data_IF_023970306974
#
_entry.id   IF_023970306974
#
_cell.length_a   1.000
_cell.length_b   1.000
_cell.length_c   1.000
_cell.angle_alpha   90.00
_cell.angle_beta   90.00
_cell.angle_gamma   90.00
#
_symmetry.space_group_name_H-M   'P 1'
#
loop_
_entity.id
_entity.type
_entity.pdbx_description
1 polymer ?
#
# COMPACT_ATOMS: atom_id res chain seq x y z
N UNK A 1 -11.18 55.16 -19.88
CA UNK A 1 -11.27 53.43 -20.02
C UNK A 1 -10.19 52.88 -19.57
N UNK A 2 -10.07 52.45 -18.16
CA UNK A 2 -8.56 52.23 -17.69
C UNK A 2 -8.24 50.42 -18.21
N UNK A 3 -6.75 50.63 -19.10
CA UNK A 3 -6.35 49.26 -19.27
C UNK A 3 -5.60 48.67 -18.31
N UNK A 4 -5.99 47.26 -17.97
CA UNK A 4 -5.34 46.59 -17.13
C UNK A 4 -4.31 46.00 -17.74
N UNK A 5 -3.44 45.89 -16.79
CA UNK A 5 -2.03 45.49 -17.27
C UNK A 5 -2.01 43.95 -16.77
N UNK A 6 -1.28 43.18 -17.53
CA UNK A 6 -1.50 41.48 -17.16
C UNK A 6 -0.48 41.69 -16.40
N UNK A 7 -0.72 40.67 -15.32
CA UNK A 7 -0.09 40.57 -14.13
C UNK A 7 1.18 38.98 -14.77
N UNK A 8 2.48 39.34 -14.26
CA UNK A 8 3.17 38.38 -15.01
C UNK A 8 3.54 37.54 -14.51
N UNK A 9 3.48 35.98 -15.04
CA UNK A 9 3.33 34.57 -13.98
C UNK A 9 4.77 34.39 -13.04
N UNK A 10 4.25 33.99 -12.17
CA UNK A 10 5.42 33.58 -11.28
C UNK A 10 6.53 32.45 -12.18
N UNK A 11 7.97 32.67 -12.44
CA UNK A 11 8.70 31.72 -12.89
C UNK A 11 9.05 30.57 -11.95
N UNK A 12 8.87 30.75 -10.22
CA UNK A 12 9.82 30.11 -9.42
C UNK A 12 9.53 28.85 -9.02
N UNK A 13 7.80 28.64 -9.32
CA UNK A 13 7.01 27.03 -9.24
C UNK A 13 7.44 26.11 -10.44
N UNK A 14 7.35 26.80 -11.17
CA UNK A 14 8.12 26.21 -12.77
C UNK A 14 9.01 25.57 -12.54
N UNK A 15 10.13 26.25 -12.31
CA UNK A 15 11.73 26.16 -11.94
C UNK A 15 11.91 25.25 -10.59
N UNK A 16 10.98 24.86 -9.59
CA UNK A 16 11.20 23.95 -8.85
C UNK A 16 10.43 22.61 -9.12
N UNK A 17 9.51 22.54 -10.14
CA UNK A 17 9.35 21.05 -10.90
C UNK A 17 9.93 20.80 -11.86
N UNK A 18 10.84 21.54 -12.68
CA UNK A 18 11.42 20.94 -13.41
C UNK A 18 13.03 20.50 -13.21
N UNK A 19 13.19 21.15 -11.76
CA UNK A 19 14.48 20.91 -10.97
C UNK A 19 14.10 19.10 -10.50
N UNK A 20 12.90 19.08 -9.61
CA UNK A 20 13.08 17.98 -9.37
C UNK A 20 12.44 16.35 -10.05
N UNK A 21 12.20 17.13 -11.14
CA UNK A 21 11.72 15.82 -12.78
C UNK A 21 13.21 15.85 -12.88
N UNK A 22 14.10 16.70 -13.05
CA UNK A 22 15.61 16.43 -13.83
C UNK A 22 16.48 15.56 -12.53
N UNK A 23 16.31 15.62 -10.94
CA UNK A 23 17.04 15.01 -10.28
C UNK A 23 16.38 13.40 -10.10
N UNK A 24 14.91 13.22 -10.91
CA UNK A 24 14.40 11.59 -10.57
C UNK A 24 14.72 11.37 -11.76
N UNK A 25 15.07 11.69 -12.81
CA UNK A 25 15.57 11.27 -14.02
C UNK A 25 16.98 10.96 -13.90
N UNK A 26 17.59 12.03 -13.20
CA UNK A 26 19.31 11.65 -13.37
C UNK A 26 19.04 10.66 -12.09
N UNK A 27 19.00 10.33 -11.18
CA UNK A 27 18.80 8.96 -10.13
C UNK A 27 18.22 8.00 -11.24
N UNK A 28 17.01 7.69 -11.94
CA UNK A 28 16.99 6.67 -12.56
C UNK A 28 17.90 6.14 -13.28
N UNK A 29 18.61 6.91 -14.17
CA UNK A 29 19.38 6.92 -15.30
C UNK A 29 20.55 6.08 -14.26
N UNK A 30 21.40 6.67 -13.43
CA UNK A 30 22.39 6.35 -12.34
C UNK A 30 21.52 4.75 -11.71
N UNK A 31 20.67 4.57 -11.57
CA UNK A 31 20.41 3.25 -11.09
C UNK A 31 20.33 2.27 -11.92
N UNK A 32 19.63 2.37 -13.21
CA UNK A 32 19.54 1.80 -14.87
C UNK A 32 21.13 1.12 -14.71
N UNK A 33 21.90 2.41 -15.28
CA UNK A 33 23.48 2.25 -14.90
C UNK A 33 24.00 0.97 -14.05
N UNK A 34 23.86 1.64 -12.92
CA UNK A 34 24.12 0.40 -11.81
C UNK A 34 23.57 -0.81 -11.90
N UNK A 35 22.34 -1.32 -12.27
CA UNK A 35 22.13 -2.47 -12.74
C UNK A 35 22.60 -3.14 -14.12
N UNK A 36 23.48 -2.14 -15.24
CA UNK A 36 23.40 -2.95 -15.94
C UNK A 36 25.54 -2.99 -16.38
N UNK A 37 26.02 -2.13 -14.97
CA UNK A 37 27.47 -2.28 -15.01
C UNK A 37 27.80 -3.85 -14.68
N UNK A 38 27.29 -4.64 -13.67
CA UNK A 38 27.15 -6.18 -13.57
C UNK A 38 27.21 -6.89 -14.93
N UNK A 39 26.70 -6.73 -15.69
CA UNK A 39 26.41 -7.53 -16.84
C UNK A 39 27.64 -7.02 -18.10
N UNK A 40 27.86 -5.59 -17.67
CA UNK A 40 29.30 -5.20 -18.67
C UNK A 40 30.50 -5.47 -18.44
N UNK A 41 30.68 -5.97 -17.20
CA UNK A 41 31.98 -6.22 -16.54
C UNK A 41 32.49 -7.27 -16.73
N UNK A 42 31.42 -8.53 -17.14
CA UNK A 42 30.83 -10.30 -17.66
C UNK A 42 31.28 -10.02 -19.31
N UNK A 43 31.33 -9.33 -19.94
CA UNK A 43 31.63 -8.87 -21.41
C UNK A 43 32.75 -8.21 -21.49
N UNK A 44 33.66 -7.17 -20.63
CA UNK A 44 34.84 -6.64 -20.69
C UNK A 44 35.62 -8.14 -20.54
N UNK A 45 35.46 -8.91 -19.84
CA UNK A 45 36.72 -9.67 -19.25
C UNK A 45 36.29 -11.04 -20.43
N UNK A 46 35.75 -11.18 -21.34
CA UNK A 46 35.57 -12.20 -22.73
C UNK A 46 35.77 -10.94 -23.68
N UNK A 47 36.50 -9.49 -23.84
CA UNK A 47 36.49 -9.40 -24.97
C UNK A 47 38.08 -8.76 -25.15
N UNK A 48 38.57 -8.67 -24.65
CA UNK A 48 39.83 -8.78 -24.24
C UNK A 48 40.66 -9.74 -25.05
N UNK A 49 40.23 -11.12 -25.14
CA UNK A 49 40.53 -12.33 -25.44
C UNK A 49 40.19 -12.69 -27.21
N UNK A 50 39.77 -11.66 -27.48
CA UNK A 50 39.34 -11.62 -29.45
C UNK A 50 39.39 -10.19 -30.05
N UNK A 51 40.62 -9.60 -29.95
CA UNK A 51 40.56 -8.70 -31.17
C UNK A 51 40.78 -9.37 -32.44
N UNK A 52 40.31 -9.75 -33.04
CA UNK A 52 40.66 -9.72 -34.96
C UNK A 52 40.52 -8.24 -35.13
N UNK A 53 40.79 -7.90 -36.77
CA UNK A 53 41.43 -6.81 -37.40
C UNK A 53 39.84 -7.14 -37.95
N UNK A 54 39.68 -5.27 -38.25
CA UNK A 54 38.55 -5.29 -39.34
C UNK A 54 37.37 -5.97 -40.31
N UNK A 55 36.10 -6.36 -39.64
CA UNK A 55 35.16 -6.54 -41.03
C UNK A 55 33.86 -5.49 -40.57
N UNK A 56 33.68 -5.24 -42.00
CA UNK A 56 32.20 -4.52 -42.07
C UNK A 56 30.86 -4.17 -41.12
N UNK A 57 30.33 -3.67 -40.92
CA UNK A 57 29.21 -3.53 -39.84
C UNK A 57 27.95 -3.77 -40.53
N UNK A 58 27.99 -4.92 -40.47
CA UNK A 58 26.58 -5.51 -41.01
C UNK A 58 25.55 -5.40 -39.59
N UNK A 59 24.55 -4.88 -39.85
CA UNK A 59 23.75 -5.01 -38.67
C UNK A 59 23.08 -6.04 -38.92
N UNK A 60 23.38 -6.90 -37.71
CA UNK A 60 23.13 -8.77 -37.14
C UNK A 60 21.39 -8.66 -37.39
N UNK A 61 20.95 -9.03 -38.24
CA UNK A 61 19.76 -9.66 -38.17
C UNK A 61 19.17 -10.75 -37.39
N UNK A 62 19.75 -11.27 -36.26
CA UNK A 62 19.89 -12.34 -35.55
C UNK A 62 19.66 -11.64 -34.29
N UNK A 63 20.09 -10.25 -34.36
CA UNK A 63 18.93 -9.60 -33.20
C UNK A 63 17.63 -9.19 -33.16
N UNK A 64 16.76 -8.89 -33.65
CA UNK A 64 15.40 -9.23 -33.71
C UNK A 64 14.67 -10.64 -33.29
N UNK A 65 15.84 -12.04 -34.55
CA UNK A 65 15.30 -13.10 -33.96
C UNK A 65 15.60 -13.47 -32.83
N UNK A 66 16.62 -13.25 -32.13
CA UNK A 66 16.81 -13.38 -30.35
C UNK A 66 15.68 -12.75 -29.99
N UNK A 67 15.26 -11.26 -30.01
CA UNK A 67 14.27 -10.39 -29.03
C UNK A 67 12.71 -11.39 -29.02
N UNK A 68 12.66 -11.66 -30.59
CA UNK A 68 11.38 -12.38 -31.00
C UNK A 68 10.69 -13.82 -29.67
N UNK A 69 12.11 -14.18 -29.73
CA UNK A 69 12.47 -15.87 -28.98
C UNK A 69 11.74 -15.06 -27.51
N UNK A 70 13.23 -13.93 -27.49
CA UNK A 70 12.60 -13.58 -25.44
C UNK A 70 11.34 -12.52 -24.98
N UNK A 71 10.47 -12.80 -26.48
CA UNK A 71 9.30 -11.87 -26.00
C UNK A 71 8.26 -13.26 -26.08
N UNK A 72 8.71 -14.25 -26.67
CA UNK A 72 7.95 -15.39 -27.13
C UNK A 72 8.04 -16.22 -25.41
N UNK A 73 8.87 -16.38 -24.95
CA UNK A 73 9.43 -16.85 -23.29
C UNK A 73 8.78 -15.79 -22.55
N UNK A 74 8.90 -14.68 -22.44
CA UNK A 74 8.55 -14.24 -21.61
C UNK A 74 6.74 -14.32 -21.36
N UNK A 75 6.12 -14.33 -23.10
CA UNK A 75 4.92 -14.34 -22.74
C UNK A 75 4.23 -15.61 -21.91
N UNK A 76 5.29 -16.36 -22.19
CA UNK A 76 4.89 -17.67 -21.84
C UNK A 76 5.11 -17.90 -20.29
N UNK A 77 5.85 -17.17 -19.30
CA UNK A 77 6.13 -16.84 -18.48
C UNK A 77 5.44 -16.28 -17.19
N UNK A 78 4.64 -14.73 -18.19
CA UNK A 78 4.14 -14.12 -18.06
C UNK A 78 2.41 -15.15 -17.54
N UNK A 79 2.25 -15.96 -18.69
CA UNK A 79 1.09 -16.62 -18.69
C UNK A 79 0.93 -17.69 -17.35
N UNK A 80 1.84 -18.37 -17.35
CA UNK A 80 1.97 -19.23 -16.05
C UNK A 80 2.21 -18.50 -15.01
N UNK A 81 2.71 -17.12 -14.72
CA UNK A 81 2.30 -16.20 -13.36
C UNK A 81 1.00 -15.95 -13.21
N UNK A 82 0.22 -15.89 -14.32
CA UNK A 82 -0.93 -15.50 -14.50
C UNK A 82 -1.93 -17.04 -13.69
N UNK A 83 -1.53 -17.66 -14.87
CA UNK A 83 -2.20 -18.96 -13.94
C UNK A 83 -2.35 -19.31 -12.80
N UNK A 84 -1.49 -18.97 -12.14
CA UNK A 84 -1.28 -19.18 -10.95
C UNK A 84 -1.74 -18.22 -9.65
N UNK A 85 -2.40 -16.96 -10.48
CA UNK A 85 -2.83 -16.21 -9.34
C UNK A 85 -4.27 -16.36 -9.35
N UNK A 86 -4.63 -16.42 -10.00
CA UNK A 86 -6.03 -17.04 -10.47
C UNK A 86 -6.34 -18.37 -9.95
N UNK A 87 -5.76 -19.45 -9.88
CA UNK A 87 -5.59 -20.21 -9.23
C UNK A 87 -5.93 -20.01 -7.26
N UNK A 88 -4.98 -19.44 -7.19
CA UNK A 88 -5.32 -18.93 -6.21
C UNK A 88 -6.34 -17.76 -5.17
N UNK A 89 -6.62 -16.88 -6.70
CA UNK A 89 -7.79 -16.29 -5.63
C UNK A 89 -8.65 -17.27 -6.06
N UNK A 90 -9.09 -18.19 -7.24
CA UNK A 90 -10.28 -19.33 -6.95
C UNK A 90 -10.31 -20.13 -5.28
N UNK A 91 -9.21 -20.23 -5.02
CA UNK A 91 -9.17 -20.70 -3.52
C UNK A 91 -9.64 -20.10 -2.28
N UNK A 92 -8.79 -18.78 -2.72
CA UNK A 92 -9.70 -17.70 -1.78
C UNK A 92 -10.99 -17.26 -1.80
N UNK A 93 -11.72 -17.21 -3.07
CA UNK A 93 -12.89 -17.23 -3.17
C UNK A 93 -13.96 -18.29 -2.90
N UNK A 94 -13.69 -19.64 -2.99
CA UNK A 94 -13.80 -20.90 -2.19
C UNK A 94 -13.78 -20.72 -0.86
N UNK A 95 -13.14 -20.50 0.08
CA UNK A 95 -12.63 -20.20 1.05
C UNK A 95 -13.57 -19.26 1.92
N UNK A 96 -14.21 -18.22 1.52
CA UNK A 96 -14.89 -17.00 1.68
C UNK A 96 -16.53 -17.47 1.68
N UNK A 97 -16.39 -18.00 0.89
CA UNK A 97 -17.90 -18.50 0.74
C UNK A 97 -18.05 -19.91 1.34
N UNK A 98 -17.48 -20.31 1.67
CA UNK A 98 -17.66 -21.79 2.47
C UNK A 98 -17.85 -20.84 3.95
N UNK A 99 -17.18 -19.50 4.00
CA UNK A 99 -16.71 -19.04 5.35
C UNK A 99 -18.12 -18.28 5.55
N UNK A 100 -19.14 -17.70 4.52
CA UNK A 100 -20.50 -16.93 4.51
C UNK A 100 -20.99 -17.66 4.86
N UNK A 101 -21.25 -19.33 4.28
CA UNK A 101 -22.17 -20.22 4.59
C UNK A 101 -22.31 -21.03 5.71
N UNK A 102 -20.85 -21.05 6.31
CA UNK A 102 -21.11 -21.20 7.44
C UNK A 102 -21.49 -20.42 8.66
N UNK A 103 -21.49 -18.61 8.26
CA UNK A 103 -21.83 -17.80 9.00
C UNK A 103 -23.65 -17.64 9.08
N UNK A 104 -23.83 -17.81 7.75
CA UNK A 104 -25.43 -17.61 7.16
C UNK A 104 -25.93 -19.02 8.31
N UNK A 105 -25.29 -20.02 8.03
CA UNK A 105 -26.16 -21.36 8.55
C UNK A 105 -25.77 -21.37 10.55
N UNK A 106 -25.34 -20.30 11.05
CA UNK A 106 -25.24 -20.38 12.34
C UNK A 106 -26.24 -19.04 12.60
N UNK A 107 -26.49 -18.32 11.80
CA UNK A 107 -27.37 -16.88 12.38
C UNK A 107 -29.10 -17.51 12.00
N UNK A 108 -29.07 -18.53 11.01
CA UNK A 108 -30.20 -19.08 10.55
C UNK A 108 -30.88 -19.92 12.37
N UNK A 109 -29.85 -20.38 12.60
CA UNK A 109 -30.17 -21.79 13.73
C UNK A 109 -29.97 -20.34 14.56
N UNK A 110 -29.93 -19.67 15.31
CA UNK A 110 -29.72 -18.91 16.37
C UNK A 110 -31.35 -17.92 16.09
N UNK A 111 -32.24 -17.68 14.90
CA UNK A 111 -32.81 -16.85 14.49
C UNK A 111 -34.24 -17.56 14.87
N UNK A 112 -34.22 -19.17 14.77
CA UNK A 112 -35.53 -20.18 14.95
C UNK A 112 -35.84 -20.26 16.30
N UNK A 113 -35.25 -19.60 17.13
CA UNK A 113 -35.52 -19.57 18.76
C UNK A 113 -37.15 -18.73 18.86
N UNK A 114 -38.05 -19.58 19.12
CA UNK A 114 -39.37 -19.33 19.27
C UNK A 114 -39.77 -18.67 20.37
N UNK A 115 -39.60 -17.27 19.65
CA UNK A 115 -39.84 -15.68 20.66
C UNK A 115 -41.48 -16.19 21.30
N UNK A 116 -41.43 -16.39 22.58
CA UNK A 116 -42.17 -16.07 23.58
C UNK A 116 -42.89 -14.20 23.37
N UNK A 117 -43.80 -14.31 22.28
CA UNK A 117 -44.20 -12.72 21.98
C UNK A 117 -45.52 -12.62 23.46
N UNK A 118 -44.37 -11.87 24.22
CA UNK A 118 -45.85 -11.72 25.64
C UNK A 118 -44.96 -10.08 25.56
N UNK A 119 -46.21 -9.31 25.21
CA UNK A 119 -46.81 -8.29 25.00
C UNK A 119 -46.57 -7.54 26.73
N UNK A 120 -45.79 -6.88 27.08
CA UNK A 120 -45.86 -5.81 28.49
C UNK A 120 -47.36 -4.98 28.24
N UNK A 121 -47.69 -5.19 29.20
CA UNK A 121 -49.28 -3.90 29.26
C UNK A 121 -48.67 -2.86 29.89
N UNK A 122 -49.06 -2.39 29.24
CA UNK A 122 -49.05 -0.40 29.54
C UNK A 122 -49.25 -0.38 31.05
N UNK A 123 -48.71 0.10 32.15
CA UNK A 123 -48.98 0.29 33.45
C UNK A 123 -47.90 1.14 33.91
N UNK A 124 -47.87 2.58 33.78
CA UNK A 124 -47.28 3.57 34.08
C UNK A 124 -47.85 3.75 35.38
N UNK A 125 -46.64 3.82 36.57
CA UNK A 125 -47.10 4.60 37.98
C UNK A 125 -45.47 5.19 37.89
N UNK A 126 -45.71 6.76 38.02
CA UNK A 126 -44.30 7.48 38.26
C UNK A 126 -43.82 7.17 39.69
N UNK A 127 -42.60 6.46 39.30
CA UNK A 127 -41.30 6.56 40.43
C UNK A 127 -40.62 8.02 40.66
N UNK A 128 -41.21 8.67 40.89
CA UNK A 128 -39.73 9.73 41.45
C UNK A 128 -38.33 9.29 41.54
N UNK A 129 -37.72 9.20 40.74
CA UNK A 129 -36.05 8.96 40.53
C UNK A 129 -35.74 10.65 40.73
N UNK A 130 -35.39 10.79 42.04
CA UNK A 130 -34.73 11.91 42.78
C UNK A 130 -33.44 12.22 41.59
N UNK A 131 -33.47 13.25 41.34
CA UNK A 131 -31.91 13.81 40.09
C UNK A 131 -30.99 13.78 41.20
N UNK A 132 -30.16 12.87 41.93
CA UNK A 132 -28.85 12.66 42.36
C UNK A 132 -28.04 12.66 41.49
N UNK A 133 -27.76 14.13 40.84
CA UNK A 133 -26.20 14.37 40.25
C UNK A 133 -24.97 13.46 40.61
N UNK A 134 -24.64 12.91 40.19
CA UNK A 134 -23.35 12.41 40.95
C UNK A 134 -22.51 13.39 40.76
N UNK A 135 -22.01 13.83 41.82
CA UNK A 135 -20.82 15.05 41.81
C UNK A 135 -19.62 13.90 41.36
N UNK A 136 -18.57 14.59 40.94
CA UNK A 136 -18.09 13.93 40.13
C UNK A 136 -16.69 13.23 41.11
N UNK A 137 -16.71 11.66 41.70
CA UNK A 137 -16.13 10.93 42.17
C UNK A 137 -14.58 11.31 41.65
N UNK A 138 -13.68 11.57 41.90
CA UNK A 138 -12.26 11.65 41.52
C UNK A 138 -11.97 10.19 41.10
N UNK A 139 -11.94 10.01 39.86
CA UNK A 139 -11.48 8.66 39.72
C UNK A 139 -9.54 9.10 39.20
N UNK A 140 -8.94 9.63 40.43
CA UNK A 140 -8.01 9.41 40.82
C UNK A 140 -7.19 7.89 39.63
N UNK A 141 -7.15 8.21 38.65
CA UNK A 141 -5.72 7.62 37.81
C UNK A 141 -5.86 5.84 37.54
N UNK A 142 -7.10 4.99 36.37
CA UNK A 142 -6.78 4.67 35.73
C UNK A 142 -5.29 4.71 35.37
N UNK A 143 -4.33 3.80 35.28
CA UNK A 143 -3.24 4.05 35.07
C UNK A 143 -3.44 4.34 33.02
N UNK A 144 -3.09 5.08 32.75
CA UNK A 144 -2.91 5.18 31.44
C UNK A 144 -2.47 4.09 31.09
N UNK A 145 -1.72 3.14 29.98
CA UNK A 145 -1.35 2.63 29.43
C UNK A 145 -0.49 3.32 28.47
N UNK A 146 0.20 3.75 29.58
CA UNK A 146 1.95 4.09 28.97
C UNK A 146 2.22 3.39 28.17
N UNK A 147 1.25 2.50 26.99
CA UNK A 147 1.50 1.75 25.89
C UNK A 147 3.27 1.83 25.48
N UNK A 148 4.20 1.11 26.03
CA UNK A 148 5.07 0.73 25.15
C UNK A 148 4.87 1.05 24.05
N UNK A 149 4.87 2.04 22.52
CA UNK A 149 4.41 1.65 21.47
C UNK A 149 5.24 1.19 21.19
N UNK A 150 4.78 0.03 20.65
CA UNK A 150 5.32 -1.20 20.29
C UNK A 150 6.95 -0.43 19.12
N UNK A 151 7.76 -0.89 18.73
CA UNK A 151 8.77 -0.42 18.13
C UNK A 151 8.70 0.14 16.38
N UNK A 152 7.44 -0.76 16.17
CA UNK A 152 6.90 -1.03 14.78
C UNK A 152 5.97 0.26 14.41
N UNK A 153 5.41 0.92 15.80
CA UNK A 153 4.34 1.65 15.09
C UNK A 153 5.27 3.15 15.50
N UNK A 154 5.99 3.16 16.41
CA UNK A 154 6.88 4.34 16.21
C UNK A 154 7.77 4.97 14.97
N UNK A 155 8.43 3.65 14.38
CA UNK A 155 8.87 3.62 13.07
C UNK A 155 7.62 3.96 11.83
N UNK A 156 6.41 3.47 12.02
CA UNK A 156 5.79 4.05 10.86
C UNK A 156 5.19 5.75 11.35
N UNK A 157 5.17 5.60 12.26
CA UNK A 157 4.99 7.27 12.82
C UNK A 157 6.12 8.31 12.27
N UNK A 158 7.25 8.08 12.48
CA UNK A 158 8.23 8.30 11.88
C UNK A 158 8.07 9.03 10.93
N UNK A 159 7.94 7.58 10.05
CA UNK A 159 8.03 7.56 8.47
C UNK A 159 6.67 8.35 7.92
N UNK A 160 5.64 8.15 8.50
CA UNK A 160 4.68 9.08 7.98
C UNK A 160 4.63 10.60 8.34
N UNK A 161 5.44 11.05 9.43
CA UNK A 161 6.21 12.29 9.59
C UNK A 161 6.92 13.05 8.75
N UNK A 162 7.72 12.20 7.87
CA UNK A 162 8.49 12.78 6.92
C UNK A 162 7.79 12.97 5.15
N UNK A 163 6.53 12.83 5.66
CA UNK A 163 5.63 12.35 4.64
C UNK A 163 5.41 11.70 3.52
N UNK A 164 6.10 10.58 4.11
CA UNK A 164 5.64 9.11 3.31
C UNK A 164 4.25 8.41 3.95
N UNK A 165 3.89 8.14 1.76
CA UNK A 165 2.84 7.67 1.68
C UNK A 165 2.87 6.17 2.57
N UNK A 166 1.00 5.04 2.63
CA UNK A 166 1.22 4.09 3.77
C UNK A 166 1.97 2.78 2.80
N UNK A 167 1.93 2.75 1.63
CA UNK A 167 2.16 1.97 0.64
C UNK A 167 4.16 1.73 0.90
N UNK A 168 4.81 3.03 0.88
CA UNK A 168 6.09 3.25 0.81
C UNK A 168 6.58 2.54 1.91
N UNK A 169 5.63 2.92 2.99
CA UNK A 169 6.36 2.96 4.77
C UNK A 169 6.03 0.80 4.55
N UNK A 170 4.91 0.52 4.05
CA UNK A 170 4.48 -0.89 4.23
C UNK A 170 5.76 -1.27 3.29
N UNK A 171 6.16 -1.19 1.87
CA UNK A 171 7.18 -2.07 1.58
C UNK A 171 9.25 -1.43 2.01
N UNK A 172 8.89 -0.60 2.85
CA UNK A 172 10.16 -0.26 3.48
C UNK A 172 10.70 -1.38 4.61
N UNK A 173 9.56 -1.02 5.66
CA UNK A 173 9.45 -2.13 6.67
C UNK A 173 9.26 -3.71 6.25
N UNK A 174 8.91 -4.00 5.45
CA UNK A 174 8.38 -5.11 4.77
C UNK A 174 7.06 -6.08 5.92
N UNK A 175 6.09 -5.18 5.64
CA UNK A 175 4.86 -4.99 6.86
C UNK A 175 3.55 -5.05 5.41
N UNK A 176 2.43 -5.39 5.66
CA UNK A 176 1.63 -5.32 4.86
C UNK A 176 0.86 -4.38 5.19
N UNK A 177 0.40 -3.40 3.71
CA UNK A 177 -0.49 -1.96 3.93
C UNK A 177 -1.51 -1.80 4.99
N UNK A 178 -2.41 -2.72 5.02
CA UNK A 178 -3.57 -2.72 6.05
C UNK A 178 -3.08 -1.98 7.51
N UNK A 179 -1.81 -3.26 7.63
CA UNK A 179 -1.66 -3.12 8.83
C UNK A 179 -0.62 -1.26 9.09
N UNK A 180 -0.18 -0.97 7.97
CA UNK A 180 0.52 0.17 8.29
C UNK A 180 -0.61 1.36 7.99
N UNK A 181 -1.70 1.17 7.23
CA UNK A 181 -3.32 2.22 7.62
C UNK A 181 -3.70 2.11 8.70
N UNK A 182 -4.17 1.07 9.34
CA UNK A 182 -4.40 0.92 10.58
C UNK A 182 -3.83 1.27 11.62
N UNK A 183 -2.71 1.37 11.27
CA UNK A 183 -1.99 2.06 12.85
C UNK A 183 -1.99 3.76 12.63
N UNK A 184 -1.98 3.93 11.58
CA UNK A 184 -2.08 5.34 11.08
C UNK A 184 -3.53 6.33 11.13
N UNK A 185 -4.41 5.30 10.52
CA UNK A 185 -5.69 5.26 11.47
C UNK A 185 -6.28 6.07 13.04
N UNK A 186 -5.59 4.70 13.62
CA UNK A 186 -5.75 5.16 15.31
C UNK A 186 -5.17 6.39 15.61
N UNK A 187 -3.85 6.22 14.77
CA UNK A 187 -3.25 7.93 15.42
C UNK A 187 -4.07 9.09 15.46
N UNK A 188 -5.17 9.13 13.89
CA UNK A 188 -5.83 10.24 13.78
C UNK A 188 -7.11 10.09 14.55
N UNK A 189 -7.80 9.11 14.79
CA UNK A 189 -8.70 8.92 15.93
C UNK A 189 -8.08 9.13 17.13
N UNK A 190 -6.75 8.72 17.41
CA UNK A 190 -6.87 9.51 18.70
C UNK A 190 -6.14 11.00 19.02
N UNK A 191 -6.17 12.18 17.61
CA UNK A 191 -6.11 13.26 18.27
C UNK A 191 -7.20 14.26 17.22
N UNK A 192 -8.04 13.47 17.11
CA UNK A 192 -9.48 14.11 17.19
C UNK A 192 -10.45 14.23 18.47
#
# INVERSE_FOLDING_TARGET
MAVATPAKPSVIPSAMMAAGIALLCLWLLIRLRRRGREIARRSEARQESLRPSGSRVSLPSNGLDDAMVRIQELTRECAAQIDNRIERLEHVLRLVDQRIHDLEGRATSMSEGPIPFNPPRSGIPQQEFTLQRPEPETVAQRPAPAASLDPLTRRVHELADRGRGPIEIAQQLNEPTGKIELILALRHASAS
#
